data_IF_139833973813
#
_entry.id   IF_139833973813
#
_cell.length_a   1.000
_cell.length_b   1.000
_cell.length_c   1.000
_cell.angle_alpha   90.00
_cell.angle_beta   90.00
_cell.angle_gamma   90.00
#
_symmetry.space_group_name_H-M   'P 1'
#
loop_
_entity.id
_entity.type
_entity.pdbx_description
1 polymer ?
#
# COMPACT_ATOMS: atom_id res chain seq x y z
N UNK A 1 15.98 14.10 -5.50
CA UNK A 1 14.44 12.97 -6.03
C UNK A 1 14.35 12.62 -4.73
N UNK A 2 13.02 12.52 -4.52
CA UNK A 2 12.48 11.39 -3.03
C UNK A 2 11.59 10.44 -3.97
N UNK A 3 11.59 8.89 -3.44
CA UNK A 3 10.29 8.32 -4.01
C UNK A 3 9.51 8.01 -2.67
N UNK A 4 7.93 7.94 -3.13
CA UNK A 4 6.98 7.49 -2.33
C UNK A 4 5.87 6.77 -2.74
N UNK A 5 5.27 5.94 -1.78
CA UNK A 5 4.10 5.17 -2.03
C UNK A 5 2.85 6.22 -1.13
N UNK A 6 1.91 5.82 -1.84
CA UNK A 6 0.36 6.13 -1.50
C UNK A 6 -0.24 5.04 -1.02
N UNK A 7 -1.10 4.81 0.03
CA UNK A 7 -1.40 3.53 0.70
C UNK A 7 -2.94 4.71 1.07
N UNK A 8 -4.14 3.53 1.25
CA UNK A 8 -5.41 3.85 1.68
C UNK A 8 -5.78 2.54 2.44
N UNK A 9 -6.19 3.17 3.94
CA UNK A 9 -6.55 2.65 4.89
C UNK A 9 -8.28 1.69 4.15
N UNK A 10 -8.64 2.04 3.83
CA UNK A 10 -10.03 1.66 2.80
C UNK A 10 -9.77 -0.50 2.39
N UNK A 11 -8.83 -1.14 3.05
CA UNK A 11 -9.03 -2.39 2.29
C UNK A 11 -8.74 -2.89 3.28
N UNK A 12 -10.82 -4.23 3.10
CA UNK A 12 -10.37 -5.51 3.82
C UNK A 12 -9.42 -6.40 3.17
N UNK A 13 -9.36 -7.82 3.51
CA UNK A 13 -8.70 -8.99 2.71
C UNK A 13 -9.69 -10.37 3.38
N UNK A 14 -9.67 -10.55 2.38
CA UNK A 14 -10.51 -12.07 2.99
C UNK A 14 -9.01 -13.32 2.62
N UNK A 15 -8.57 -14.17 3.22
CA UNK A 15 -7.48 -15.14 2.58
C UNK A 15 -8.12 -16.10 1.87
N UNK A 16 -6.99 -16.30 0.81
CA UNK A 16 -7.55 -17.40 -0.13
C UNK A 16 -8.24 -18.41 0.62
N UNK A 17 -9.53 -19.26 0.02
CA UNK A 17 -10.24 -20.66 0.86
C UNK A 17 -10.71 -20.28 2.31
N UNK A 18 -10.89 -18.79 2.85
CA UNK A 18 -11.47 -18.61 4.29
C UNK A 18 -12.88 -18.53 3.92
N UNK A 19 -13.66 -19.51 4.75
CA UNK A 19 -14.90 -19.25 4.77
C UNK A 19 -15.15 -18.44 6.01
N UNK A 20 -15.02 -17.50 6.44
CA UNK A 20 -15.01 -16.48 7.73
C UNK A 20 -15.51 -15.30 7.09
N UNK A 21 -16.79 -15.20 7.62
CA UNK A 21 -17.62 -13.54 7.40
C UNK A 21 -16.91 -12.50 7.47
N UNK A 22 -15.72 -12.36 9.00
CA UNK A 22 -14.70 -11.79 9.21
C UNK A 22 -13.60 -11.59 8.28
N UNK A 23 -13.58 -10.35 8.05
CA UNK A 23 -11.81 -10.00 7.94
C UNK A 23 -10.72 -10.41 8.25
N UNK A 24 -9.96 -11.39 7.77
CA UNK A 24 -8.78 -11.98 8.80
C UNK A 24 -7.79 -10.93 8.94
N UNK A 25 -7.68 -10.32 8.30
CA UNK A 25 -6.61 -8.64 8.77
C UNK A 25 -7.43 -7.25 8.62
N UNK A 26 -6.58 -6.30 8.94
CA UNK A 26 -6.72 -4.58 8.43
C UNK A 26 -5.48 -4.66 7.56
N UNK A 27 -6.05 -4.07 6.48
CA UNK A 27 -4.89 -4.06 5.21
C UNK A 27 -5.12 -2.67 4.79
N UNK A 28 -4.24 -1.99 4.35
CA UNK A 28 -3.41 -0.90 3.48
C UNK A 28 -3.53 -1.60 2.06
N UNK A 29 -4.33 -0.37 1.42
CA UNK A 29 -4.13 -0.79 -0.56
C UNK A 29 -3.44 0.16 -1.05
N UNK A 30 -2.10 -0.57 -1.99
CA UNK A 30 -1.49 0.54 -2.91
C UNK A 30 -2.62 1.43 -3.27
N UNK A 31 -2.50 2.72 -3.86
CA UNK A 31 -2.94 3.60 -4.19
C UNK A 31 -1.79 3.94 -5.44
N UNK A 32 -0.59 4.21 -5.77
CA UNK A 32 0.38 4.48 -6.58
C UNK A 32 1.77 4.75 -5.69
N UNK A 33 2.70 4.98 -6.36
CA UNK A 33 4.08 5.30 -6.34
C UNK A 33 4.43 6.73 -7.12
N UNK A 34 4.64 8.13 -6.38
CA UNK A 34 5.35 9.09 -6.94
C UNK A 34 7.06 9.21 -6.63
N UNK A 35 7.47 10.08 -7.62
CA UNK A 35 8.41 10.76 -7.46
C UNK A 35 8.20 12.48 -7.38
N UNK A 36 9.24 13.26 -6.53
CA UNK A 36 9.30 14.43 -6.04
C UNK A 36 10.44 15.31 -5.01
N UNK A 37 10.29 16.44 -5.18
CA UNK A 37 11.06 16.72 -4.18
C UNK A 37 10.22 16.96 -2.54
N UNK A 38 8.94 17.41 -2.80
CA UNK A 38 8.12 17.17 -1.68
C UNK A 38 7.24 15.58 -2.05
N UNK A 39 6.00 15.27 -0.82
CA UNK A 39 5.45 14.40 -0.47
C UNK A 39 4.24 15.10 -1.42
N UNK A 40 3.63 16.28 -1.64
CA UNK A 40 2.99 16.71 -1.86
C UNK A 40 3.25 16.82 -3.51
N UNK A 41 4.05 17.40 -4.41
CA UNK A 41 4.38 17.08 -5.28
C UNK A 41 4.33 15.69 -6.25
N UNK A 42 5.01 15.10 -5.50
CA UNK A 42 4.76 13.74 -5.60
C UNK A 42 3.38 13.43 -5.86
N UNK A 43 2.42 13.86 -4.98
CA UNK A 43 0.98 13.29 -4.64
C UNK A 43 0.53 14.01 -5.65
N UNK A 44 -0.01 15.19 -6.35
CA UNK A 44 -0.70 15.96 -7.42
C UNK A 44 -0.33 15.24 -8.68
N UNK A 45 1.74 15.48 -8.96
CA UNK A 45 1.93 14.75 -10.46
C UNK A 45 1.45 13.09 -10.52
N UNK A 46 1.42 12.44 -9.43
CA UNK A 46 0.40 11.02 -9.36
C UNK A 46 -0.91 11.07 -9.70
N UNK A 47 -1.74 12.08 -9.35
CA UNK A 47 -3.02 12.24 -9.53
C UNK A 47 -3.62 13.22 -10.74
N UNK A 48 -2.26 13.81 -11.51
CA UNK A 48 -2.65 14.20 -12.82
C UNK A 48 -2.09 12.85 -13.84
N UNK A 49 -1.36 12.09 -13.17
CA UNK A 49 -0.77 10.98 -14.27
C UNK A 49 -2.18 9.78 -14.41
N UNK A 50 -2.49 10.01 -13.38
CA UNK A 50 -3.67 8.36 -12.92
C UNK A 50 -4.52 9.23 -12.21
N UNK A 51 -5.89 9.99 -13.65
CA UNK A 51 -7.00 10.76 -13.64
C UNK A 51 -8.19 10.00 -13.21
N UNK A 52 -8.04 8.45 -12.88
CA UNK A 52 -9.13 7.99 -12.99
C UNK A 52 -9.09 8.01 -11.25
N UNK A 53 -8.24 7.53 -10.02
CA UNK A 53 -7.93 7.66 -8.83
C UNK A 53 -8.99 8.50 -8.53
N UNK A 54 -9.51 9.73 -9.12
CA UNK A 54 -10.13 10.80 -8.91
C UNK A 54 -11.81 10.25 -9.02
N UNK A 55 -12.13 9.52 -9.74
CA UNK A 55 -13.31 8.54 -10.14
C UNK A 55 -13.24 7.18 -8.66
N UNK A 56 -12.92 7.24 -8.09
CA UNK A 56 -12.67 6.29 -6.53
C UNK A 56 -13.51 6.76 -5.59
N UNK A 57 -13.99 6.16 -4.52
CA UNK A 57 -14.68 6.62 -3.51
C UNK A 57 -13.74 6.65 -2.25
N UNK A 58 -12.47 6.32 -2.66
CA UNK A 58 -11.42 6.72 -1.45
C UNK A 58 -11.63 7.87 -0.94
N UNK A 59 -11.30 7.80 0.13
CA UNK A 59 -11.92 9.27 0.74
C UNK A 59 -10.23 9.83 1.70
N UNK A 60 -9.25 8.98 2.20
CA UNK A 60 -8.28 9.33 2.34
C UNK A 60 -6.92 8.93 1.41
N UNK A 61 -5.67 9.62 2.01
CA UNK A 61 -4.62 8.93 0.93
C UNK A 61 -3.64 9.17 1.82
N UNK A 62 -2.80 8.21 2.37
CA UNK A 62 -1.68 8.22 3.00
C UNK A 62 -0.39 7.89 2.15
N UNK A 63 0.53 9.42 2.31
CA UNK A 63 1.97 9.40 1.85
C UNK A 63 2.70 8.66 2.98
N UNK A 64 3.56 7.70 1.95
CA UNK A 64 5.06 7.75 2.62
C UNK A 64 5.99 7.48 1.78
N UNK A 65 6.86 8.42 2.61
CA UNK A 65 8.49 8.66 2.01
C UNK A 65 9.41 7.04 1.75
N UNK A 66 9.52 6.55 1.10
CA UNK A 66 10.67 5.76 0.72
C UNK A 66 11.93 6.23 1.46
N UNK A 67 12.43 6.15 2.35
CA UNK A 67 14.14 6.32 2.41
C UNK A 67 15.05 5.57 2.35
N UNK A 68 15.01 4.11 1.95
CA UNK A 68 15.87 3.78 1.17
C UNK A 68 14.62 2.80 0.28
N UNK A 69 15.94 2.35 -1.06
CA UNK A 69 15.39 1.32 -1.97
C UNK A 69 15.23 0.10 -1.42
N UNK A 70 16.21 -0.42 -0.66
CA UNK A 70 16.67 -1.75 0.14
C UNK A 70 14.98 -2.55 0.58
N UNK A 71 14.66 -3.69 -0.40
CA UNK A 71 13.83 -4.96 -0.25
C UNK A 71 14.62 -6.40 0.54
N UNK A 72 13.83 -6.12 1.82
CA UNK A 72 14.45 -7.50 2.77
C UNK A 72 12.94 -8.59 2.04
N UNK A 73 13.36 -9.56 1.64
CA UNK A 73 12.03 -10.36 1.81
C UNK A 73 12.29 -11.46 2.51
N UNK A 74 10.75 -11.50 3.75
CA UNK A 74 11.01 -12.42 4.32
C UNK A 74 9.38 -14.03 3.92
N UNK A 75 10.22 -14.75 4.32
CA UNK A 75 9.21 -16.33 4.03
C UNK A 75 8.56 -16.52 5.48
N UNK A 76 7.16 -16.80 5.18
CA UNK A 76 6.27 -17.05 6.57
C UNK A 76 6.90 -18.45 6.40
N UNK A 77 7.53 -19.23 5.56
CA UNK A 77 7.02 -20.30 5.38
C UNK A 77 8.37 -21.16 6.94
N UNK A 78 9.46 -19.98 6.79
CA UNK A 78 10.72 -20.68 7.43
C UNK A 78 10.80 -20.15 8.97
N UNK A 79 9.26 -19.76 9.34
CA UNK A 79 8.55 -19.35 10.90
C UNK A 79 8.13 -20.77 11.06
N UNK A 80 7.20 -20.84 10.11
CA UNK A 80 6.33 -21.75 10.39
C UNK A 80 6.63 -23.56 10.66
N UNK A 81 7.92 -23.61 10.11
CA UNK A 81 8.41 -25.09 11.06
C UNK A 81 9.36 -24.67 12.27
N UNK A 82 9.85 -23.23 12.38
CA UNK A 82 10.28 -23.09 14.27
C UNK A 82 9.36 -23.16 15.08
N UNK A 83 7.54 -22.57 15.05
CA UNK A 83 7.14 -22.71 16.22
C UNK A 83 6.31 -23.62 16.01
N UNK A 84 6.17 -25.05 15.53
CA UNK A 84 5.22 -25.93 15.05
C UNK A 84 6.16 -27.23 15.84
#
# INVERSE_FOLDING_TARGET
MKSFIFITNEGITFQPNSEAQEPDMENCQVIGFGTGATIKEAFEKMITEEEYLLKTDFNEVIGLELSHEQKEYFFLNDYKVRYS
#
